data_IF_511230248199
#
_entry.id   IF_511230248199
#
_cell.length_a   1.000
_cell.length_b   1.000
_cell.length_c   1.000
_cell.angle_alpha   90.00
_cell.angle_beta   90.00
_cell.angle_gamma   90.00
#
_symmetry.space_group_name_H-M   'P 1'
#
loop_
_entity.id
_entity.type
_entity.pdbx_description
1 polymer ?
#
# COMPACT_ATOMS: atom_id res chain seq x y z
N UNK A 1 4.88 -28.29 9.64
CA UNK A 1 4.80 -27.36 10.33
C UNK A 1 6.13 -26.44 9.90
N UNK A 2 6.85 -27.02 9.19
CA UNK A 2 8.33 -25.69 8.66
C UNK A 2 7.56 -24.78 8.12
N UNK A 3 7.35 -25.59 6.58
CA UNK A 3 6.32 -25.00 5.76
C UNK A 3 5.38 -23.54 6.13
N UNK A 4 4.55 -24.09 6.91
CA UNK A 4 3.41 -22.96 7.78
C UNK A 4 4.59 -21.54 8.33
N UNK A 5 5.29 -22.44 9.06
CA UNK A 5 6.24 -21.26 9.75
C UNK A 5 6.58 -20.13 9.02
N UNK A 6 7.25 -21.03 7.52
CA UNK A 6 8.17 -20.08 6.76
C UNK A 6 6.82 -19.13 5.79
N UNK A 7 6.28 -19.44 5.89
CA UNK A 7 4.99 -18.79 5.20
C UNK A 7 4.71 -17.46 5.59
N UNK A 8 4.36 -17.61 6.94
CA UNK A 8 4.04 -16.40 8.20
C UNK A 8 4.96 -15.56 8.14
N UNK A 9 6.44 -16.50 8.28
CA UNK A 9 7.86 -15.08 8.25
C UNK A 9 7.40 -13.98 6.76
N UNK A 10 7.47 -15.30 5.80
CA UNK A 10 7.14 -14.22 4.68
C UNK A 10 6.34 -13.05 4.45
N UNK A 11 4.97 -13.61 4.97
CA UNK A 11 3.81 -12.74 5.37
C UNK A 11 4.10 -11.69 6.21
N UNK A 12 4.54 -11.69 6.88
CA UNK A 12 4.81 -10.95 7.98
C UNK A 12 6.12 -9.98 7.74
N UNK A 13 7.16 -10.28 7.27
CA UNK A 13 8.27 -9.75 6.59
C UNK A 13 7.66 -8.59 5.16
N UNK A 14 7.05 -8.96 4.42
CA UNK A 14 6.26 -8.29 3.65
C UNK A 14 5.06 -7.56 4.08
N UNK A 15 4.78 -7.41 5.46
CA UNK A 15 3.50 -7.07 5.98
C UNK A 15 4.28 -6.10 6.65
N UNK A 16 5.38 -6.27 7.35
CA UNK A 16 6.44 -4.70 7.67
C UNK A 16 7.29 -4.40 6.64
N UNK A 17 7.59 -4.81 5.31
CA UNK A 17 7.47 -4.37 5.02
C UNK A 17 6.95 -3.20 4.23
N UNK A 18 6.04 -3.42 3.37
CA UNK A 18 4.94 -2.77 2.79
C UNK A 18 4.24 -1.24 3.83
N UNK A 19 4.33 -1.51 5.25
CA UNK A 19 4.16 -0.90 6.20
C UNK A 19 4.87 0.62 6.34
N UNK A 20 6.35 0.07 6.16
CA UNK A 20 7.42 1.18 6.19
C UNK A 20 7.39 1.72 5.13
N UNK A 21 7.34 1.25 3.41
CA UNK A 21 7.18 1.88 2.46
C UNK A 21 6.53 3.07 2.12
N UNK A 22 4.79 2.80 2.89
CA UNK A 22 4.02 3.51 2.76
C UNK A 22 3.81 4.45 3.34
N UNK A 23 4.76 4.11 4.90
CA UNK A 23 4.55 5.55 5.97
C UNK A 23 5.91 6.38 5.49
N UNK A 24 6.96 5.64 4.74
CA UNK A 24 7.59 6.97 4.06
C UNK A 24 7.63 7.57 3.13
N UNK A 25 6.05 7.15 2.41
CA UNK A 25 5.59 7.94 1.01
C UNK A 25 4.81 8.63 1.35
N UNK A 26 3.81 8.34 2.77
CA UNK A 26 3.03 9.62 3.35
C UNK A 26 4.23 10.95 3.91
N UNK A 27 4.87 10.16 5.15
CA UNK A 27 5.59 11.49 5.39
C UNK A 27 6.22 12.02 4.04
N UNK A 28 6.71 11.89 3.06
CA UNK A 28 7.11 12.46 2.19
C UNK A 28 6.03 13.14 1.06
N UNK A 29 5.31 13.00 1.01
CA UNK A 29 4.00 13.35 0.00
C UNK A 29 3.54 14.54 1.34
N UNK A 30 3.60 14.36 2.54
CA UNK A 30 3.03 15.33 3.13
C UNK A 30 3.95 16.50 3.62
N UNK A 31 5.58 16.24 3.40
CA UNK A 31 6.74 17.37 3.30
C UNK A 31 6.38 18.08 1.61
N UNK A 32 6.45 16.72 1.07
CA UNK A 32 6.21 17.46 -0.86
C UNK A 32 5.16 18.76 -0.64
N UNK A 33 4.00 18.50 -0.35
CA UNK A 33 2.74 19.22 -0.31
C UNK A 33 2.53 20.30 0.71
N UNK A 34 3.30 20.52 1.36
CA UNK A 34 3.62 21.48 2.74
C UNK A 34 2.36 21.29 3.54
N UNK A 35 1.49 20.12 3.54
CA UNK A 35 0.34 19.96 4.14
C UNK A 35 0.67 19.23 5.97
N UNK A 36 -0.22 19.26 6.62
CA UNK A 36 0.11 19.31 8.41
C UNK A 36 0.07 17.55 8.72
N UNK A 37 1.45 17.56 9.01
CA UNK A 37 1.66 16.14 9.59
C UNK A 37 1.23 15.26 10.51
N UNK A 38 -0.27 14.85 9.93
CA UNK A 38 -0.97 13.74 10.70
C UNK A 38 0.09 12.60 10.73
N UNK A 39 0.39 12.27 12.12
CA UNK A 39 0.68 10.61 12.65
C UNK A 39 -0.32 9.43 12.73
N UNK A 40 -0.73 10.14 13.14
CA UNK A 40 -2.32 9.19 13.44
C UNK A 40 -3.39 8.79 12.44
N UNK A 41 -3.29 9.54 11.35
CA UNK A 41 -3.52 9.42 10.00
C UNK A 41 -2.61 8.89 8.77
N UNK A 42 -1.57 8.70 9.22
CA UNK A 42 -0.15 8.39 8.66
C UNK A 42 -0.27 7.13 9.05
N UNK A 43 -0.12 6.62 10.19
CA UNK A 43 -0.14 5.28 10.88
C UNK A 43 -1.54 4.49 10.44
N UNK A 44 -2.40 4.82 10.50
CA UNK A 44 -3.72 4.22 9.56
C UNK A 44 -3.94 3.85 8.65
N UNK A 45 -3.16 4.62 7.19
CA UNK A 45 -3.17 4.50 6.24
C UNK A 45 -1.97 3.67 5.90
N UNK A 46 -0.85 3.65 6.53
CA UNK A 46 -0.20 2.77 6.21
C UNK A 46 -0.30 1.31 6.96
N UNK A 47 -0.99 1.09 7.98
CA UNK A 47 -1.59 0.03 8.05
C UNK A 47 -2.29 -0.87 6.82
N UNK A 48 -3.49 0.26 6.49
CA UNK A 48 -4.14 0.34 5.07
C UNK A 48 -3.79 -0.19 3.99
N UNK A 49 -2.52 -0.40 3.99
CA UNK A 49 -1.38 -0.54 2.83
C UNK A 49 -1.79 -1.61 2.00
N UNK A 50 -1.54 -2.66 2.46
CA UNK A 50 -2.54 -4.00 1.78
C UNK A 50 -3.70 -3.79 0.43
N UNK A 51 -4.84 -3.08 1.34
CA UNK A 51 -6.25 -2.55 0.75
C UNK A 51 -5.44 -1.87 -0.63
N UNK A 52 -4.93 -0.92 -0.03
CA UNK A 52 -4.39 0.48 -1.37
C UNK A 52 -4.01 -0.73 -2.70
N UNK A 53 -3.09 -1.32 -1.85
CA UNK A 53 -2.31 -2.22 -3.30
C UNK A 53 -2.73 -2.92 -3.91
N UNK A 54 -4.28 -3.58 -3.49
CA UNK A 54 -4.98 -4.27 -3.92
C UNK A 54 -5.93 -3.59 -4.98
N UNK A 55 -6.35 -2.16 -4.32
CA UNK A 55 -7.24 -1.27 -5.32
C UNK A 55 -6.81 -0.53 -6.46
N UNK A 56 -5.24 -0.13 -5.94
CA UNK A 56 -4.62 0.43 -7.33
C UNK A 56 -4.29 -0.53 -8.63
N UNK A 57 -4.18 -1.58 -8.20
CA UNK A 57 -4.28 -2.72 -9.38
C UNK A 57 -5.72 -3.14 -10.41
N UNK A 58 -6.72 -3.20 -9.12
CA UNK A 58 -7.95 -3.45 -9.49
C UNK A 58 -8.24 -1.86 -10.49
N UNK A 59 -8.11 -0.50 -10.34
CA UNK A 59 -8.38 0.56 -10.55
C UNK A 59 -7.53 0.08 -12.19
N UNK A 60 -5.93 0.31 -12.09
CA UNK A 60 -5.05 -0.11 -12.85
C UNK A 60 -5.67 -1.01 -14.39
N UNK A 61 -6.34 -2.55 -13.76
CA UNK A 61 -7.12 -3.62 -14.79
C UNK A 61 -8.35 -2.66 -15.07
N UNK A 62 -9.37 -2.25 -14.37
CA UNK A 62 -10.55 -1.59 -15.17
C UNK A 62 -10.49 -0.10 -16.00
N UNK A 63 -9.70 0.70 -15.97
CA UNK A 63 -8.98 1.24 -16.76
C UNK A 63 -8.87 1.09 -18.05
N UNK A 64 -7.45 -0.24 -17.78
CA UNK A 64 -7.24 -0.89 -19.44
C UNK A 64 -8.27 -1.24 -20.31
N UNK A 65 -9.32 -2.22 -19.44
CA UNK A 65 -10.04 -2.29 -19.99
C UNK A 65 -11.25 -1.17 -21.06
N UNK A 66 -11.47 -0.41 -20.22
CA UNK A 66 -11.83 0.79 -20.36
C UNK A 66 -11.45 1.62 -21.66
N UNK A 67 -10.26 1.94 -21.46
CA UNK A 67 -9.82 2.48 -22.67
C UNK A 67 -10.26 1.49 -24.00
N UNK A 68 -9.59 0.25 -23.78
CA UNK A 68 -9.72 -0.41 -24.74
C UNK A 68 -11.31 -1.08 -25.51
N UNK A 69 -12.51 -0.83 -24.87
CA UNK A 69 -13.74 -0.11 -24.99
C UNK A 69 -14.51 0.59 -25.49
N UNK A 70 -13.63 1.60 -25.23
CA UNK A 70 -13.75 2.85 -26.01
C UNK A 70 -12.54 3.09 -27.84
N UNK A 71 -11.87 2.28 -27.73
CA UNK A 71 -10.82 2.24 -29.18
C UNK A 71 -11.57 1.33 -30.12
#
# INVERSE_FOLDING_TARGET
>A
MELTMSIYICSLVVYVVGFVVMFALLVRGDKANDMEFDLVETLTTSFLWPFYAVAIVCIDIYEFIKRKKQS
#
